data_IF_601496989952
#
_entry.id   IF_601496989952
#
_cell.length_a   1.000
_cell.length_b   1.000
_cell.length_c   1.000
_cell.angle_alpha   90.00
_cell.angle_beta   90.00
_cell.angle_gamma   90.00
#
_symmetry.space_group_name_H-M   'P 1'
#
loop_
_entity.id
_entity.type
_entity.pdbx_description
1 polymer ?
#
# COMPACT_ATOMS: atom_id res chain seq x y z
N UNK A 1 -40.42 -62.50 6.16
CA UNK A 1 -39.44 -62.28 5.12
C UNK A 1 -38.80 -60.56 5.30
N UNK A 2 -37.95 -60.63 4.85
CA UNK A 2 -37.40 -58.85 5.06
C UNK A 2 -37.33 -57.80 5.01
N UNK A 3 -37.04 -56.66 5.09
CA UNK A 3 -36.98 -55.66 3.99
C UNK A 3 -35.72 -55.39 4.28
N UNK A 4 -34.96 -54.90 3.37
CA UNK A 4 -33.28 -54.56 2.67
C UNK A 4 -33.87 -52.90 2.69
N UNK A 5 -33.08 -52.29 3.20
CA UNK A 5 -32.59 -50.90 2.49
C UNK A 5 -31.12 -51.09 1.62
N UNK A 6 -31.70 -50.60 0.47
CA UNK A 6 -30.19 -49.82 -0.20
C UNK A 6 -29.85 -48.48 -0.29
N UNK A 7 -28.50 -48.79 0.13
CA UNK A 7 -27.76 -47.82 0.09
C UNK A 7 -27.08 -47.25 -1.31
N UNK A 8 -27.53 -45.14 -1.48
CA UNK A 8 -26.93 -45.21 -2.44
C UNK A 8 -25.57 -44.08 -2.13
N UNK A 9 -24.63 -44.91 -2.42
CA UNK A 9 -23.42 -44.22 -3.04
C UNK A 9 -23.16 -43.14 -3.96
N UNK A 10 -22.93 -41.84 -3.75
CA UNK A 10 -22.69 -40.46 -4.94
C UNK A 10 -21.24 -40.83 -4.87
N UNK A 11 -20.47 -40.81 -6.54
CA UNK A 11 -19.77 -40.64 -6.98
C UNK A 11 -19.48 -39.68 -7.29
N UNK A 12 -18.68 -38.87 -6.96
CA UNK A 12 -17.86 -37.36 -7.71
C UNK A 12 -18.00 -37.60 -9.10
N UNK A 13 -17.71 -36.82 -9.47
CA UNK A 13 -17.49 -36.72 -11.18
C UNK A 13 -15.64 -36.71 -11.49
N UNK A 14 -14.95 -37.43 -11.48
CA UNK A 14 -13.90 -37.39 -11.92
C UNK A 14 -13.67 -36.30 -13.24
N UNK A 15 -12.44 -35.09 -13.11
CA UNK A 15 -12.59 -34.37 -14.58
C UNK A 15 -12.28 -35.18 -15.62
N UNK A 16 -12.42 -34.54 -16.75
CA UNK A 16 -12.06 -35.38 -17.91
C UNK A 16 -11.00 -35.40 -18.56
N UNK A 17 -9.89 -36.71 -18.82
CA UNK A 17 -8.84 -36.53 -19.68
C UNK A 17 -8.54 -35.11 -21.01
N UNK A 18 -9.50 -34.49 -21.50
CA UNK A 18 -9.62 -33.81 -22.13
C UNK A 18 -9.03 -32.33 -21.39
N UNK A 19 -9.70 -32.13 -20.61
CA UNK A 19 -9.37 -30.85 -19.56
C UNK A 19 -8.11 -30.78 -18.71
N UNK A 20 -7.65 -31.95 -18.87
CA UNK A 20 -6.26 -31.93 -18.15
C UNK A 20 -4.95 -32.40 -19.09
N UNK A 21 -5.16 -32.72 -20.29
CA UNK A 21 -4.73 -32.35 -21.95
C UNK A 21 -4.59 -30.88 -22.10
N UNK A 22 -5.97 -30.21 -21.88
CA UNK A 22 -5.41 -28.68 -22.45
C UNK A 22 -5.15 -28.12 -21.26
N UNK A 23 -5.09 -28.37 -20.52
CA UNK A 23 -3.65 -27.61 -18.96
C UNK A 23 -2.91 -27.78 -19.27
N UNK A 24 -2.16 -29.07 -20.53
CA UNK A 24 -0.78 -29.25 -19.92
C UNK A 24 -0.47 -28.71 -21.03
N UNK A 25 -0.82 -28.66 -22.25
CA UNK A 25 -0.82 -28.02 -23.70
C UNK A 25 -0.67 -26.21 -23.09
N UNK A 26 -1.78 -26.34 -22.61
CA UNK A 26 -1.64 -24.48 -22.18
C UNK A 26 -0.30 -24.33 -20.78
N UNK A 27 -0.05 -25.05 -20.79
CA UNK A 27 1.07 -24.64 -19.30
C UNK A 27 2.48 -25.09 -20.62
N UNK A 28 2.63 -25.87 -21.31
CA UNK A 28 3.80 -26.21 -22.59
C UNK A 28 3.60 -24.54 -23.04
N UNK A 29 2.63 -24.36 -24.02
CA UNK A 29 2.71 -23.00 -24.72
C UNK A 29 3.37 -21.85 -23.66
N UNK A 30 2.67 -22.09 -22.22
CA UNK A 30 3.30 -20.91 -21.37
C UNK A 30 4.89 -20.88 -20.83
N UNK A 31 5.34 -22.26 -21.25
CA UNK A 31 6.53 -22.46 -20.52
C UNK A 31 7.62 -22.08 -21.87
N UNK A 32 6.84 -22.51 -23.25
CA UNK A 32 7.85 -21.80 -24.32
C UNK A 32 7.94 -20.01 -24.62
N UNK A 33 6.63 -19.87 -24.62
CA UNK A 33 6.57 -18.34 -24.31
C UNK A 33 7.35 -18.00 -23.48
N UNK A 34 7.65 -18.26 -22.48
CA UNK A 34 8.38 -17.73 -21.06
C UNK A 34 9.74 -17.50 -21.31
N UNK A 35 10.33 -18.91 -21.80
CA UNK A 35 11.64 -18.97 -22.58
C UNK A 35 12.00 -17.83 -23.42
N UNK A 36 10.80 -17.92 -24.54
CA UNK A 36 10.81 -16.42 -25.32
C UNK A 36 11.52 -14.89 -24.51
N UNK A 37 10.15 -14.67 -24.05
CA UNK A 37 10.59 -14.04 -23.57
C UNK A 37 11.80 -13.41 -22.36
N UNK A 38 12.05 -14.77 -21.83
CA UNK A 38 13.45 -14.39 -20.85
C UNK A 38 14.50 -14.21 -22.30
N UNK A 39 14.37 -14.26 -23.02
CA UNK A 39 16.05 -13.85 -23.83
C UNK A 39 15.38 -12.60 -24.90
N UNK A 40 14.47 -11.83 -24.68
CA UNK A 40 14.43 -10.37 -25.05
C UNK A 40 15.67 -9.74 -24.39
N UNK A 41 16.56 -8.66 -24.80
CA UNK A 41 16.95 -7.60 -24.41
C UNK A 41 16.84 -6.44 -24.46
N UNK A 42 16.18 -5.85 -23.18
CA UNK A 42 15.98 -4.29 -22.86
C UNK A 42 16.95 -3.35 -22.14
N UNK A 43 16.67 -2.38 -22.67
CA UNK A 43 17.31 -1.24 -21.81
C UNK A 43 16.81 -0.92 -20.78
N UNK A 44 15.68 -1.30 -20.52
CA UNK A 44 14.87 -0.58 -19.15
C UNK A 44 15.03 -1.96 -18.01
N UNK A 45 15.34 -2.27 -17.02
CA UNK A 45 14.85 -3.34 -16.17
C UNK A 45 13.84 -3.98 -16.34
N UNK A 46 13.49 -5.41 -16.24
CA UNK A 46 12.19 -5.73 -15.92
C UNK A 46 11.42 -5.44 -14.93
N UNK A 47 10.49 -5.79 -14.46
CA UNK A 47 9.98 -6.08 -13.94
C UNK A 47 9.87 -6.78 -12.84
N UNK A 48 10.02 -7.38 -11.34
CA UNK A 48 10.28 -8.20 -10.76
C UNK A 48 8.89 -8.94 -11.09
N UNK A 49 9.53 -10.38 -10.41
CA UNK A 49 8.06 -11.39 -10.67
C UNK A 49 7.21 -11.21 -9.64
N UNK A 50 5.99 -11.08 -9.90
CA UNK A 50 4.71 -10.89 -8.60
C UNK A 50 4.40 -11.42 -7.09
N UNK A 51 4.88 -12.37 -7.28
CA UNK A 51 5.11 -13.46 -6.34
C UNK A 51 6.43 -13.12 -5.38
N UNK A 52 7.41 -12.45 -6.44
CA UNK A 52 8.71 -11.86 -5.39
C UNK A 52 9.21 -10.48 -5.13
N UNK A 53 8.23 -10.05 -5.90
CA UNK A 53 7.62 -8.25 -5.48
C UNK A 53 6.68 -8.04 -4.65
N UNK A 54 7.01 -6.48 -3.98
CA UNK A 54 6.99 -5.83 -3.04
C UNK A 54 5.40 -5.02 -4.08
N UNK A 55 4.40 -5.71 -3.75
CA UNK A 55 3.52 -4.94 -5.05
C UNK A 55 2.66 -3.74 -4.08
N UNK A 56 2.73 -2.43 -4.61
CA UNK A 56 2.04 -1.19 -5.07
C UNK A 56 1.37 -0.61 -5.65
N UNK A 57 0.09 -1.08 -5.33
CA UNK A 57 -1.15 -0.44 -6.37
C UNK A 57 -1.50 1.08 -5.80
N UNK A 58 -1.55 1.57 -7.10
CA UNK A 58 -1.57 3.15 -6.60
C UNK A 58 -2.83 3.51 -8.06
N UNK A 59 -4.25 4.33 -7.16
CA UNK A 59 -5.13 4.55 -8.21
C UNK A 59 -4.50 5.58 -8.89
N UNK A 60 -5.16 6.10 -9.91
CA UNK A 60 -5.24 6.85 -11.74
C UNK A 60 -5.15 8.21 -10.35
N UNK A 61 -6.22 8.70 -9.49
CA UNK A 61 -6.44 9.87 -8.68
C UNK A 61 -5.35 10.17 -7.51
N UNK A 62 -4.67 8.58 -7.36
CA UNK A 62 -3.47 9.26 -6.21
C UNK A 62 -1.93 9.62 -6.85
N UNK A 63 -1.93 8.94 -8.32
CA UNK A 63 -0.47 8.89 -8.52
C UNK A 63 -0.96 10.77 -9.49
N UNK A 64 -1.75 11.12 -9.82
CA UNK A 64 -1.89 12.14 -10.69
C UNK A 64 -3.23 12.85 -10.10
N UNK A 65 -2.84 14.37 -10.11
CA UNK A 65 -4.09 15.45 -9.99
C UNK A 65 -4.82 15.41 -11.31
N UNK A 66 -6.25 14.56 -10.58
CA UNK A 66 -7.77 14.71 -11.37
C UNK A 66 -8.39 15.31 -10.95
N UNK A 67 -8.33 16.12 -10.20
CA UNK A 67 -9.65 17.02 -9.49
C UNK A 67 -10.92 17.42 -10.71
N UNK A 68 -10.10 18.21 -11.55
CA UNK A 68 -11.25 18.57 -12.74
C UNK A 68 -11.50 17.84 -13.65
N UNK A 69 -11.04 16.48 -13.75
CA UNK A 69 -11.72 15.90 -14.47
C UNK A 69 -12.85 15.08 -13.67
N UNK A 70 -12.41 14.46 -12.18
CA UNK A 70 -13.82 14.08 -11.43
C UNK A 70 -14.71 15.17 -11.55
N UNK A 71 -14.10 16.81 -11.46
CA UNK A 71 -15.56 17.54 -11.79
C UNK A 71 -16.16 17.25 -12.85
N UNK A 72 -15.70 17.06 -13.60
CA UNK A 72 -16.23 16.51 -15.42
C UNK A 72 -17.42 15.42 -15.50
N UNK A 73 -16.28 14.54 -14.70
CA UNK A 73 -16.89 13.08 -14.40
C UNK A 73 -18.61 13.11 -13.59
N UNK A 74 -18.31 13.93 -12.32
CA UNK A 74 -19.57 14.25 -11.20
C UNK A 74 -20.66 15.37 -12.35
N UNK A 75 -20.17 16.20 -12.74
CA UNK A 75 -20.75 17.30 -13.35
C UNK A 75 -21.92 16.70 -14.61
N UNK A 76 -21.69 15.93 -15.54
CA UNK A 76 -21.95 15.67 -16.74
C UNK A 76 -21.59 14.45 -17.39
N UNK A 77 -20.91 13.36 -16.32
CA UNK A 77 -21.11 12.29 -16.55
C UNK A 77 -20.33 11.62 -17.82
N UNK A 78 -19.97 10.05 -17.37
CA UNK A 78 -18.71 9.37 -18.09
C UNK A 78 -18.72 9.52 -19.56
N UNK A 79 -19.68 9.72 -20.65
CA UNK A 79 -19.08 10.09 -22.13
C UNK A 79 -18.42 11.35 -22.10
N UNK A 80 -18.43 12.70 -21.51
CA UNK A 80 -17.93 13.87 -21.43
C UNK A 80 -16.93 13.65 -20.55
N UNK A 81 -16.58 12.78 -19.81
CA UNK A 81 -15.62 12.87 -19.21
C UNK A 81 -14.63 12.01 -20.27
N UNK A 82 -15.16 10.92 -20.69
CA UNK A 82 -14.16 9.87 -22.12
C UNK A 82 -13.28 11.27 -22.79
N UNK A 83 -14.63 11.63 -23.87
CA UNK A 83 -14.35 12.60 -24.76
C UNK A 83 -13.66 13.66 -24.28
N UNK A 84 -13.13 13.99 -22.87
CA UNK A 84 -12.39 15.60 -22.68
C UNK A 84 -11.28 15.08 -22.52
N UNK A 85 -10.71 13.34 -21.91
CA UNK A 85 -9.68 12.69 -21.91
C UNK A 85 -9.27 12.68 -23.19
N UNK A 86 -10.01 12.05 -24.18
CA UNK A 86 -9.09 11.70 -25.51
C UNK A 86 -8.62 13.11 -26.11
N UNK A 87 -9.40 14.31 -26.11
CA UNK A 87 -8.98 15.43 -26.47
C UNK A 87 -7.40 15.94 -25.74
N UNK A 88 -7.79 15.40 -24.89
CA UNK A 88 -6.37 16.05 -23.46
C UNK A 88 -5.40 15.12 -23.40
N UNK A 89 -5.58 13.83 -24.47
CA UNK A 89 -4.44 12.79 -24.32
C UNK A 89 -3.04 13.04 -24.50
N UNK A 90 -2.71 14.15 -24.95
CA UNK A 90 -1.17 14.40 -25.01
C UNK A 90 -0.77 16.10 -23.70
N UNK A 91 -1.59 15.90 -23.45
CA UNK A 91 -1.90 17.13 -21.85
C UNK A 91 -1.22 16.24 -21.00
N UNK A 92 0.05 16.45 -20.48
CA UNK A 92 0.33 15.66 -19.10
C UNK A 92 -0.62 16.44 -18.22
N UNK A 93 -0.73 15.34 -17.05
CA UNK A 93 -1.31 14.75 -15.92
C UNK A 93 -0.70 16.06 -15.18
N UNK A 94 -0.96 16.76 -14.01
CA UNK A 94 0.07 16.78 -12.66
C UNK A 94 -0.06 16.04 -11.43
N UNK A 95 1.69 16.15 -10.81
CA UNK A 95 1.36 15.00 -10.19
C UNK A 95 0.34 15.24 -9.19
N UNK A 96 0.38 14.07 -8.38
CA UNK A 96 -1.05 13.63 -7.16
C UNK A 96 -0.14 13.66 -6.37
N UNK A 97 -0.95 13.12 -5.05
CA UNK A 97 -0.31 13.16 -3.46
C UNK A 97 0.74 12.15 -3.58
N UNK A 98 0.04 10.62 -4.55
CA UNK A 98 1.57 9.67 -4.24
C UNK A 98 2.52 9.73 -5.22
N UNK A 99 2.87 10.76 -6.41
CA UNK A 99 3.56 10.64 -7.25
C UNK A 99 5.20 11.12 -6.93
N UNK A 100 5.01 11.56 -5.61
CA UNK A 100 7.08 11.83 -4.88
C UNK A 100 7.22 10.50 -4.00
N UNK A 101 6.37 9.73 -3.56
CA UNK A 101 6.36 8.87 -3.00
C UNK A 101 6.31 7.52 -4.18
N UNK A 102 6.04 7.46 -5.05
CA UNK A 102 6.01 6.55 -6.35
C UNK A 102 7.90 6.61 -7.16
N UNK A 103 8.37 7.94 -7.09
CA UNK A 103 9.44 8.47 -7.32
C UNK A 103 10.69 7.82 -6.61
N UNK A 104 10.13 7.89 -5.09
CA UNK A 104 11.44 6.98 -4.07
C UNK A 104 11.32 5.88 -3.51
N UNK A 105 10.07 5.10 -4.17
CA UNK A 105 9.76 3.49 -4.38
C UNK A 105 11.32 3.55 -5.84
N UNK A 106 10.97 3.87 -6.97
CA UNK A 106 11.71 3.96 -8.02
C UNK A 106 13.21 4.04 -7.74
N UNK A 107 13.56 5.02 -6.82
CA UNK A 107 14.72 5.45 -6.46
C UNK A 107 15.40 4.11 -5.48
N UNK A 108 14.39 3.84 -4.96
CA UNK A 108 14.85 2.63 -3.51
C UNK A 108 15.30 1.69 -4.81
N UNK A 109 14.24 0.96 -5.87
CA UNK A 109 14.43 0.00 -6.42
C UNK A 109 16.06 0.39 -7.36
N UNK A 110 16.33 1.50 -7.70
CA UNK A 110 17.59 1.38 -8.43
C UNK A 110 18.80 1.40 -7.82
N UNK A 111 18.92 1.46 -6.35
CA UNK A 111 19.78 1.10 -5.56
C UNK A 111 20.30 -0.33 -5.45
N UNK A 112 18.50 -1.00 -5.03
CA UNK A 112 18.32 -2.66 -5.15
C UNK A 112 18.93 -2.66 -6.34
N UNK A 113 18.58 -2.76 -7.27
CA UNK A 113 19.43 -3.24 -8.39
C UNK A 113 20.99 -2.48 -8.75
N UNK A 114 21.54 -1.62 -7.98
CA UNK A 114 23.04 -1.35 -7.73
C UNK A 114 23.52 -2.62 -7.13
N UNK A 115 23.30 -2.88 -6.21
CA UNK A 115 23.70 -4.03 -5.04
C UNK A 115 23.36 -5.18 -5.22
N UNK A 116 22.08 -5.39 -5.81
CA UNK A 116 21.89 -6.66 -6.08
C UNK A 116 20.91 -7.30 -7.65
N UNK A 117 22.08 -6.76 -8.82
CA UNK A 117 21.09 -6.87 -10.41
C UNK A 117 20.40 -7.97 -10.62
N UNK A 118 20.57 -8.95 -9.69
CA UNK A 118 19.53 -10.26 -10.29
C UNK A 118 18.20 -10.45 -9.46
N UNK A 119 18.33 -9.82 -8.38
CA UNK A 119 17.24 -10.15 -7.33
C UNK A 119 15.85 -8.97 -7.71
N UNK A 120 15.06 -9.95 -7.20
CA UNK A 120 13.71 -9.75 -7.81
C UNK A 120 13.18 -9.22 -6.67
N UNK A 121 13.30 -9.50 -5.49
CA UNK A 121 12.94 -8.91 -4.11
C UNK A 121 12.92 -7.13 -4.35
N UNK A 122 11.99 -6.29 -4.69
CA UNK A 122 12.02 -4.79 -5.13
C UNK A 122 10.63 -4.64 -4.97
N UNK A 123 10.04 -2.95 -5.08
CA UNK A 123 8.98 -2.80 -5.50
C UNK A 123 8.60 -2.87 -6.76
N UNK A 124 7.30 -3.43 -7.50
CA UNK A 124 6.21 -4.08 -8.26
C UNK A 124 5.23 -2.61 -7.81
N UNK A 125 5.68 -1.31 -8.63
CA UNK A 125 4.50 -0.48 -9.00
C UNK A 125 3.42 -0.78 -9.84
N UNK A 126 1.93 -0.60 -9.63
CA UNK A 126 1.00 -1.24 -10.32
C UNK A 126 -0.31 -0.29 -10.41
N UNK A 127 -0.45 0.68 -11.54
CA UNK A 127 -1.93 1.54 -11.36
C UNK A 127 -2.48 1.11 -11.52
N UNK A 128 -3.93 1.29 -10.89
CA UNK A 128 -4.98 0.85 -10.87
C UNK A 128 -5.84 1.85 -10.85
N UNK A 129 -7.24 2.05 -11.81
CA UNK A 129 -8.02 2.64 -11.91
C UNK A 129 -9.37 2.29 -12.57
N UNK A 130 -10.47 2.53 -12.15
CA UNK A 130 -11.81 2.62 -12.22
C UNK A 130 -12.22 2.95 -13.49
N UNK A 131 -11.45 3.80 -14.14
CA UNK A 131 -11.72 4.19 -15.85
C UNK A 131 -11.86 3.08 -16.99
N UNK A 132 -12.89 3.36 -17.39
CA UNK A 132 -12.95 3.06 -19.13
C UNK A 132 -11.32 3.16 -19.90
N UNK A 133 -11.29 1.95 -20.52
CA UNK A 133 -9.81 1.86 -21.30
C UNK A 133 -9.11 3.11 -22.45
N UNK A 134 -10.47 3.44 -22.95
CA UNK A 134 -10.03 4.81 -23.47
C UNK A 134 -9.25 5.89 -22.43
N UNK A 135 -9.54 6.25 -21.47
CA UNK A 135 -8.39 6.98 -20.87
C UNK A 135 -7.52 6.94 -20.61
N UNK A 136 -7.00 5.55 -21.03
CA UNK A 136 -5.46 4.73 -20.19
C UNK A 136 -4.38 5.77 -21.50
N UNK A 137 -4.67 6.28 -22.43
CA UNK A 137 -3.56 6.88 -23.31
C UNK A 137 -3.00 8.27 -22.05
N UNK A 138 -3.73 9.07 -22.19
CA UNK A 138 -3.16 10.19 -21.13
C UNK A 138 -2.52 10.29 -19.56
N UNK A 139 -2.96 8.29 -19.50
CA UNK A 139 -2.25 7.88 -17.92
C UNK A 139 -0.80 7.58 -18.54
N UNK A 140 -0.72 6.99 -19.28
CA UNK A 140 0.46 6.49 -20.41
C UNK A 140 1.38 7.33 -20.61
N UNK A 141 0.91 8.47 -21.22
CA UNK A 141 1.65 9.70 -22.09
C UNK A 141 2.30 10.04 -20.42
N UNK A 142 1.45 10.74 -19.52
CA UNK A 142 2.35 10.96 -18.40
C UNK A 142 3.10 10.24 -17.50
N UNK A 143 2.65 9.29 -17.21
CA UNK A 143 3.70 8.16 -16.99
C UNK A 143 4.90 8.11 -17.61
N UNK A 144 5.09 8.00 -18.96
CA UNK A 144 6.32 8.39 -19.87
C UNK A 144 7.17 9.60 -19.75
N UNK A 145 5.95 10.73 -19.92
CA UNK A 145 6.52 12.14 -19.89
C UNK A 145 7.75 12.37 -18.48
N UNK A 146 7.04 11.76 -17.15
CA UNK A 146 7.84 11.90 -16.03
C UNK A 146 8.72 10.96 -16.01
N UNK A 147 9.02 9.95 -16.63
CA UNK A 147 9.88 8.68 -16.81
C UNK A 147 9.55 7.71 -15.59
N UNK A 148 8.65 7.59 -15.23
CA UNK A 148 7.88 6.70 -14.36
C UNK A 148 7.71 5.15 -14.84
N UNK A 149 8.49 4.00 -14.31
CA UNK A 149 8.89 2.65 -14.40
C UNK A 149 7.69 2.03 -13.99
N UNK A 150 6.71 2.30 -14.64
CA UNK A 150 4.83 1.82 -14.14
C UNK A 150 4.84 0.80 -15.38
N UNK A 151 4.83 -0.71 -15.22
CA UNK A 151 4.49 -1.24 -16.78
C UNK A 151 3.23 -2.13 -16.59
N UNK A 152 3.19 -2.39 -15.33
CA UNK A 152 1.16 -3.12 -14.82
C UNK A 152 0.29 -1.80 -14.44
N UNK A 153 -0.74 -2.11 -15.23
CA UNK A 153 -2.06 -1.30 -15.59
C UNK A 153 -3.34 -2.32 -15.54
N UNK A 154 -4.44 -1.65 -14.60
CA UNK A 154 -5.55 -2.32 -14.57
C UNK A 154 -6.25 -1.81 -14.94
N UNK A 155 -7.22 -1.40 -15.68
CA UNK A 155 -8.41 -0.30 -16.02
C UNK A 155 -9.83 -1.26 -15.71
N UNK A 156 -10.40 -1.48 -14.82
CA UNK A 156 -11.65 -2.27 -14.44
C UNK A 156 -13.04 -1.50 -15.30
N UNK A 157 -13.04 -0.53 -15.59
CA UNK A 157 -14.74 -0.32 -16.44
C UNK A 157 -15.60 0.31 -15.77
N UNK A 158 -14.86 0.38 -14.16
CA UNK A 158 -16.18 0.69 -13.56
C UNK A 158 -16.31 0.25 -12.35
N UNK A 159 -15.99 -1.62 -12.42
CA UNK A 159 -16.13 -2.92 -11.56
C UNK A 159 -14.84 -2.37 -10.32
N UNK A 160 -15.21 -3.05 -9.43
CA UNK A 160 -14.35 -3.58 -8.37
C UNK A 160 -13.10 -3.69 -8.33
N UNK A 161 -11.73 -2.87 -8.31
CA UNK A 161 -10.50 -3.08 -7.79
C UNK A 161 -10.16 -4.32 -7.16
N UNK A 162 -11.14 -4.84 -6.02
CA UNK A 162 -10.63 -5.83 -4.97
C UNK A 162 -9.87 -7.12 -5.85
N UNK A 163 -10.51 -8.09 -6.18
CA UNK A 163 -10.27 -9.14 -6.80
C UNK A 163 -8.93 -8.71 -8.05
N UNK A 164 -8.73 -7.77 -8.61
CA UNK A 164 -7.63 -7.51 -9.19
C UNK A 164 -6.54 -7.35 -7.46
N UNK A 165 -6.85 -6.41 -7.11
CA UNK A 165 -5.71 -6.08 -6.18
C UNK A 165 -5.12 -7.61 -5.34
N UNK A 166 -6.41 -8.37 -5.22
CA UNK A 166 -5.91 -9.76 -4.46
C UNK A 166 -5.26 -10.59 -5.96
N UNK A 167 -5.38 -10.64 -7.10
CA UNK A 167 -4.68 -11.32 -8.10
C UNK A 167 -3.57 -11.11 -8.19
N UNK A 168 -3.00 -9.66 -7.94
CA UNK A 168 -1.78 -8.71 -8.06
C UNK A 168 -0.74 -9.21 -6.86
N UNK A 169 -1.42 -9.75 -5.88
CA UNK A 169 -0.82 -10.16 -4.54
C UNK A 169 -0.23 -8.53 -4.23
N UNK A 170 -1.13 -7.75 -3.99
CA UNK A 170 -0.79 -6.16 -3.48
C UNK A 170 -0.85 -6.13 -2.08
N UNK A 171 0.55 -5.47 -1.76
CA UNK A 171 0.99 -5.33 -0.78
C UNK A 171 0.62 -4.55 0.20
N UNK A 172 0.47 -3.18 -0.70
CA UNK A 172 -0.11 -1.58 -0.24
C UNK A 172 -1.25 -1.21 -1.36
N UNK A 173 -2.00 -0.87 -0.90
CA UNK A 173 -2.96 0.14 -2.30
C UNK A 173 -3.23 1.37 -1.91
N UNK A 174 -3.00 2.58 -2.42
CA UNK A 174 -3.10 3.65 -2.56
C UNK A 174 -4.07 4.64 -3.29
N UNK A 175 -5.12 5.22 -2.53
CA UNK A 175 -6.46 5.37 -3.41
C UNK A 175 -7.07 6.85 -3.05
N UNK A 176 -7.02 8.01 -3.52
CA UNK A 176 -8.42 9.02 -3.38
C UNK A 176 -9.38 8.75 -2.71
N UNK A 177 -10.24 7.03 -3.84
CA UNK A 177 -11.57 6.79 -3.08
C UNK A 177 -11.66 5.78 -1.68
N UNK A 178 -11.97 6.65 -0.66
CA UNK A 178 -12.47 6.07 0.76
C UNK A 178 -12.83 4.55 0.48
N UNK A 179 -13.43 4.77 -0.27
CA UNK A 179 -14.83 3.46 0.07
C UNK A 179 -13.98 2.32 -0.62
N UNK A 180 -12.98 2.33 -1.91
CA UNK A 180 -12.38 1.43 -2.24
C UNK A 180 -11.14 1.08 -1.51
N UNK A 181 -11.05 2.17 -0.29
CA UNK A 181 -9.66 1.58 0.68
C UNK A 181 -10.51 0.64 1.69
N UNK A 182 -11.19 1.21 1.83
CA UNK A 182 -12.31 0.68 3.12
C UNK A 182 -12.84 -0.86 2.40
N UNK A 183 -13.46 -1.40 1.19
CA UNK A 183 -13.31 -2.58 0.44
C UNK A 183 -11.89 -3.61 0.78
N UNK A 184 -11.11 -3.03 0.52
CA UNK A 184 -9.61 -3.61 0.74
C UNK A 184 -9.13 -3.76 1.78
N UNK A 185 -9.01 -3.16 2.84
CA UNK A 185 -9.23 -3.58 4.04
C UNK A 185 -9.94 -4.53 4.62
N UNK A 186 -11.11 -4.48 4.12
CA UNK A 186 -11.98 -5.84 4.44
C UNK A 186 -11.79 -6.92 4.19
N UNK A 187 -11.30 -6.99 2.61
CA UNK A 187 -10.44 -8.16 1.88
C UNK A 187 -8.73 -8.78 2.39
N UNK A 188 -8.16 -7.63 3.45
CA UNK A 188 -6.97 -8.09 3.63
C UNK A 188 -6.37 -7.69 3.23
N UNK A 189 -6.17 -6.41 2.24
CA UNK A 189 -5.26 -5.58 1.11
C UNK A 189 -4.99 -4.69 2.51
N UNK A 190 -3.64 -4.38 2.64
CA UNK A 190 -3.52 -2.74 3.37
C UNK A 190 -3.26 -1.88 2.54
N UNK A 191 -4.15 -1.06 3.10
CA UNK A 191 -4.78 -0.14 2.24
C UNK A 191 -4.60 1.78 2.94
N UNK A 192 -4.73 2.83 2.05
CA UNK A 192 -5.08 3.69 3.12
C UNK A 192 -5.39 5.33 1.63
N UNK A 193 -6.58 6.02 2.38
CA UNK A 193 -6.82 7.19 1.34
C UNK A 193 -5.98 8.26 1.88
N UNK A 194 -5.53 8.45 0.06
CA UNK A 194 -4.69 9.86 0.21
C UNK A 194 -5.67 10.95 -0.12
N UNK A 195 -5.37 12.02 0.09
CA UNK A 195 -6.07 13.39 -0.22
C UNK A 195 -4.82 14.14 -1.08
N UNK A 196 -5.35 15.02 -1.64
CA UNK A 196 -4.48 16.50 -2.42
C UNK A 196 -4.02 17.23 -1.34
N UNK A 197 -2.80 17.16 -1.14
CA UNK A 197 -2.27 18.28 -0.32
C UNK A 197 -2.21 19.62 -0.84
N UNK A 198 -2.59 20.88 0.14
CA UNK A 198 -2.64 22.38 -0.15
C UNK A 198 -1.52 22.88 -0.26
N UNK A 199 -0.57 22.34 -0.32
CA UNK A 199 1.19 22.88 -0.40
C UNK A 199 2.19 21.87 -1.38
N UNK A 200 3.23 22.71 -1.68
CA UNK A 200 3.99 22.02 -2.27
C UNK A 200 5.28 22.29 -1.32
N UNK A 201 5.26 20.73 -0.49
CA UNK A 201 6.33 20.55 0.46
C UNK A 201 7.64 19.91 -0.70
N UNK A 202 9.05 20.52 -0.27
CA UNK A 202 10.01 19.35 -0.78
C UNK A 202 10.56 17.48 -0.16
N UNK A 203 10.06 16.99 -1.00
CA UNK A 203 10.65 15.85 -0.54
C UNK A 203 12.48 15.38 -0.68
N UNK A 204 12.27 14.35 0.09
CA UNK A 204 13.64 13.72 -0.14
C UNK A 204 14.29 13.14 -1.54
N UNK A 205 15.04 13.86 -2.32
CA UNK A 205 15.39 12.89 -3.39
C UNK A 205 16.50 11.52 -3.42
N UNK A 206 16.83 11.37 -2.63
CA UNK A 206 17.78 10.59 -1.63
C UNK A 206 16.97 9.45 -1.02
N UNK A 207 16.27 9.39 -0.34
CA UNK A 207 15.62 8.80 0.79
C UNK A 207 14.15 8.88 0.49
N UNK A 208 13.64 7.09 0.33
CA UNK A 208 11.75 6.84 0.57
C UNK A 208 12.07 7.35 2.23
N UNK A 209 11.10 8.09 2.44
CA UNK A 209 10.45 8.46 4.36
C UNK A 209 8.94 7.85 4.09
N UNK A 210 8.33 7.26 5.26
CA UNK A 210 7.72 6.50 5.69
C UNK A 210 7.70 7.18 7.32
N UNK A 211 6.42 7.52 6.93
CA UNK A 211 5.61 7.58 8.82
C UNK A 211 4.81 6.94 8.85
N UNK A 212 4.59 6.54 10.24
CA UNK A 212 3.06 6.14 10.43
C UNK A 212 3.21 6.09 12.17
N UNK A 213 1.75 6.13 12.47
CA UNK A 213 1.35 5.54 14.03
C UNK A 213 1.39 4.48 13.89
N UNK A 214 1.25 4.00 15.48
CA UNK A 214 1.41 2.53 16.41
C UNK A 214 -0.05 1.96 16.08
N UNK A 215 -1.17 2.70 17.07
CA UNK A 215 -2.17 1.97 16.96
C UNK A 215 -2.98 2.21 15.56
N UNK A 216 -3.96 0.90 15.71
CA UNK A 216 -4.81 1.07 14.44
C UNK A 216 -4.19 1.08 12.89
N UNK A 217 -2.71 1.03 13.17
CA UNK A 217 -2.26 1.46 12.02
C UNK A 217 -1.36 -0.16 11.52
N UNK A 218 0.08 0.18 12.13
CA UNK A 218 0.71 -1.09 12.06
C UNK A 218 0.46 -2.32 13.65
N UNK A 219 0.01 -1.78 14.97
CA UNK A 219 -1.09 -2.63 15.86
C UNK A 219 -2.42 -2.47 15.30
N UNK A 220 -2.61 -3.68 16.17
CA UNK A 220 -4.24 -3.53 15.94
C UNK A 220 -4.94 -2.31 16.97
N UNK A 221 -6.30 -2.03 16.85
CA UNK A 221 -7.06 -1.42 17.77
C UNK A 221 -7.02 -1.69 19.67
N UNK A 222 -6.49 -2.91 20.19
CA UNK A 222 -6.41 -3.17 21.18
C UNK A 222 -6.28 -2.30 22.31
N UNK A 223 -5.57 -1.52 22.66
CA UNK A 223 -4.84 -0.61 23.13
C UNK A 223 -5.65 0.77 23.14
N UNK A 224 -6.63 0.98 21.90
CA UNK A 224 -7.14 2.06 21.66
C UNK A 224 -8.55 1.50 22.37
N UNK A 225 -9.08 0.64 22.60
CA UNK A 225 -10.80 -0.37 22.89
C UNK A 225 -10.52 -0.35 25.04
N UNK A 226 -8.85 -0.67 25.47
CA UNK A 226 -8.95 -0.25 26.38
C UNK A 226 -8.74 0.59 27.34
N UNK A 227 -8.26 1.97 26.37
CA UNK A 227 -8.72 3.19 26.79
C UNK A 227 -9.81 3.75 26.96
N UNK A 228 -10.57 3.52 25.85
CA UNK A 228 -12.06 3.78 25.30
C UNK A 228 -13.08 2.98 27.03
N UNK A 229 -12.87 1.90 27.01
CA UNK A 229 -13.52 1.30 28.14
C UNK A 229 -12.93 1.34 29.63
N UNK A 230 -12.22 1.37 29.62
CA UNK A 230 -11.35 0.89 31.09
C UNK A 230 -10.20 2.36 31.77
N UNK A 231 -10.13 3.32 30.70
CA UNK A 231 -9.57 4.59 30.99
C UNK A 231 -8.12 4.33 31.02
N UNK A 232 -7.85 5.43 31.12
CA UNK A 232 -5.91 5.39 30.81
C UNK A 232 -4.75 4.93 32.24
N UNK A 233 -5.49 4.71 33.23
CA UNK A 233 -4.60 4.03 34.30
C UNK A 233 -4.58 2.76 34.66
N UNK A 234 -5.85 1.90 33.63
CA UNK A 234 -6.02 0.71 33.31
C UNK A 234 -5.19 0.56 32.04
N UNK A 235 -4.68 1.30 30.79
CA UNK A 235 -4.22 0.96 30.20
C UNK A 235 -2.80 0.95 29.78
N UNK A 236 -2.54 1.78 31.25
CA UNK A 236 -1.18 1.75 31.63
C UNK A 236 -0.46 0.44 32.37
N UNK A 237 -1.00 0.37 33.34
CA UNK A 237 -0.85 -1.09 34.07
C UNK A 237 -0.71 -2.59 32.81
N UNK A 238 -2.23 -2.92 31.58
CA UNK A 238 -2.26 -3.30 30.91
C UNK A 238 -0.75 -3.08 29.98
N UNK A 239 -0.29 -2.56 29.71
CA UNK A 239 0.97 -2.36 29.20
C UNK A 239 2.21 -2.67 29.56
N UNK A 240 2.62 -2.38 31.24
CA UNK A 240 3.78 -3.26 31.93
C UNK A 240 3.14 -4.69 32.06
N UNK A 241 2.23 -5.00 32.13
CA UNK A 241 2.02 -6.18 32.70
C UNK A 241 2.38 -7.15 31.08
N UNK A 242 2.36 -6.41 30.44
CA UNK A 242 2.22 -7.36 28.52
C UNK A 242 3.59 -6.67 27.98
N UNK A 243 4.67 -6.18 28.41
CA UNK A 243 5.43 -5.33 27.88
C UNK A 243 6.18 -6.24 26.88
N UNK A 244 6.53 -7.73 27.70
CA UNK A 244 7.32 -8.63 26.58
C UNK A 244 6.38 -9.36 26.33
N UNK A 245 4.72 -9.14 25.75
CA UNK A 245 4.21 -9.97 24.72
C UNK A 245 3.76 -8.73 23.32
N UNK A 246 4.50 -9.11 22.02
CA UNK A 246 3.43 -8.49 20.80
C UNK A 246 2.39 -8.22 21.34
N UNK A 247 2.05 -6.77 20.67
CA UNK A 247 1.01 -5.78 20.18
C UNK A 247 0.25 -6.96 19.24
N UNK A 248 -0.83 -7.19 19.36
CA UNK A 248 -1.81 -7.33 17.73
C UNK A 248 -1.48 -6.50 16.53
N UNK A 249 -1.30 -7.65 15.85
CA UNK A 249 -1.24 -7.07 14.47
C UNK A 249 -2.22 -6.47 13.72
N UNK A 250 -1.84 -4.98 13.38
CA UNK A 250 -2.63 -3.92 12.67
C UNK A 250 -2.92 -4.10 10.60
N UNK A 251 -3.67 -3.35 10.08
CA UNK A 251 -3.46 -3.90 8.55
C UNK A 251 -2.26 -3.70 7.92
N UNK A 252 -1.51 -2.32 8.12
CA UNK A 252 0.14 -2.19 7.44
C UNK A 252 1.08 -3.15 8.14
N UNK A 253 0.92 -3.93 9.01
CA UNK A 253 2.41 -4.73 9.46
C UNK A 253 2.66 -5.59 8.14
N UNK A 254 2.00 -6.14 7.16
CA UNK A 254 2.81 -6.86 6.52
C UNK A 254 3.45 -5.92 5.11
N UNK A 255 3.13 -4.80 5.06
CA UNK A 255 3.79 -3.82 4.12
C UNK A 255 4.92 -3.24 4.93
N UNK A 256 4.72 -3.04 6.07
CA UNK A 256 6.36 -2.45 6.79
C UNK A 256 6.89 -3.13 7.68
N UNK A 257 6.63 -4.62 7.50
CA UNK A 257 7.64 -5.79 7.73
C UNK A 257 8.23 -5.81 6.30
N UNK A 258 7.81 -5.85 5.24
CA UNK A 258 8.38 -5.65 4.02
C UNK A 258 9.36 -4.48 3.69
N UNK A 259 9.52 -3.29 4.15
CA UNK A 259 10.33 -2.25 4.16
C UNK A 259 11.12 -2.54 5.06
N UNK A 260 11.14 -3.39 6.17
CA UNK A 260 11.82 -3.32 7.14
C UNK A 260 13.15 -4.75 6.64
N UNK A 261 12.57 -5.38 6.11
CA UNK A 261 13.33 -6.24 4.75
C UNK A 261 14.14 -6.05 4.12
N UNK A 262 13.74 -4.91 3.14
CA UNK A 262 14.81 -4.29 2.33
C UNK A 262 15.61 -3.33 2.96
N UNK A 263 15.42 -2.52 3.80
CA UNK A 263 16.30 -1.90 4.87
C UNK A 263 17.25 -2.74 4.99
N UNK A 264 16.90 -4.06 5.48
CA UNK A 264 17.97 -5.08 6.09
C UNK A 264 18.91 -5.19 4.93
N UNK A 265 18.94 -5.21 3.74
CA UNK A 265 19.67 -5.46 2.14
C UNK A 265 20.16 -4.56 2.04
N UNK A 266 20.08 -3.47 2.51
CA UNK A 266 21.16 -2.09 2.32
C UNK A 266 22.11 -2.52 3.51
N UNK A 267 22.10 -2.87 4.63
CA UNK A 267 22.20 -3.25 6.25
C UNK A 267 22.74 -4.16 5.82
N UNK A 268 23.02 -5.32 5.35
CA UNK A 268 24.08 -6.26 5.14
C UNK A 268 25.15 -5.64 4.01
N UNK A 269 24.96 -5.05 3.00
CA UNK A 269 25.74 -4.25 2.12
C UNK A 269 26.69 -2.85 2.50
N UNK A 270 26.56 -2.87 4.12
CA UNK A 270 27.43 -1.93 4.93
C UNK A 270 26.86 -0.37 4.39
N UNK A 271 25.43 -0.42 4.43
CA UNK A 271 24.86 1.12 3.76
C UNK A 271 23.69 1.31 4.86
N UNK A 272 23.78 0.67 5.91
CA UNK A 272 22.98 1.48 6.97
C UNK A 272 23.10 2.93 7.68
N UNK A 273 24.05 3.27 6.80
CA UNK A 273 23.93 4.91 6.95
C UNK A 273 22.82 5.59 6.05
N UNK A 274 23.59 5.10 4.40
CA UNK A 274 22.70 6.03 3.46
C UNK A 274 21.71 5.04 2.68
N UNK A 275 21.11 4.17 3.55
CA UNK A 275 19.80 3.65 2.89
C UNK A 275 18.94 4.37 2.92
N UNK A 276 18.90 4.18 1.46
CA UNK A 276 17.36 4.79 0.96
C UNK A 276 16.29 4.71 1.18
N UNK A 277 15.93 3.76 2.40
CA UNK A 277 14.55 3.36 3.10
C UNK A 277 15.22 3.97 4.75
N UNK A 278 13.92 5.01 5.43
CA UNK A 278 13.72 5.42 6.52
C UNK A 278 12.34 5.57 6.66
N UNK A 279 12.31 4.79 8.11
CA UNK A 279 10.82 4.71 8.54
C UNK A 279 10.73 5.63 10.23
N UNK A 280 9.87 6.04 9.93
CA UNK A 280 9.32 7.14 11.35
C UNK A 280 8.32 6.99 12.09
N UNK A 281 8.36 6.04 13.10
CA UNK A 281 6.89 5.82 14.29
C UNK A 281 6.94 7.24 14.60
N UNK A 282 5.57 7.49 14.62
CA UNK A 282 5.08 8.86 15.18
C UNK A 282 3.91 8.76 16.36
N UNK A 283 3.91 8.06 17.08
CA UNK A 283 2.25 7.94 18.28
C UNK A 283 2.31 8.95 19.25
N UNK A 284 1.34 9.37 19.46
CA UNK A 284 0.36 9.79 20.74
C UNK A 284 1.03 8.58 22.12
N UNK A 285 1.24 7.96 22.21
CA UNK A 285 1.79 7.11 23.35
C UNK A 285 2.54 7.36 23.44
N UNK A 286 3.16 7.31 25.46
CA UNK A 286 4.12 8.05 26.48
C UNK A 286 5.08 7.13 25.94
N UNK A 287 6.28 7.48 25.96
CA UNK A 287 7.58 6.50 25.94
C UNK A 287 7.94 5.70 27.46
N UNK A 288 7.85 6.69 28.61
CA UNK A 288 8.06 6.06 29.94
C UNK A 288 6.74 5.06 30.13
N UNK A 289 5.45 4.73 30.27
CA UNK A 289 4.23 4.08 29.93
C UNK A 289 4.13 2.57 28.97
N UNK A 290 4.59 3.14 27.63
CA UNK A 290 4.01 2.44 26.99
C UNK A 290 5.02 2.16 26.06
N UNK A 291 6.14 2.74 25.72
CA UNK A 291 6.87 2.58 24.97
C UNK A 291 7.84 1.64 24.37
N UNK A 292 7.86 0.82 25.62
CA UNK A 292 8.91 -0.61 25.54
C UNK A 292 8.40 -1.49 25.04
N UNK A 293 7.25 -1.79 24.97
CA UNK A 293 6.30 -2.83 24.50
C UNK A 293 6.03 -2.57 22.98
N UNK A 294 5.97 -1.46 23.01
CA UNK A 294 6.31 -0.89 21.22
C UNK A 294 7.60 -0.72 20.18
N UNK A 295 8.41 -1.39 20.75
CA UNK A 295 9.70 -1.36 20.25
C UNK A 295 10.01 -2.51 20.40
N UNK A 296 9.69 -3.71 21.68
CA UNK A 296 9.54 -4.62 21.59
C UNK A 296 9.12 -5.61 20.45
N UNK A 297 7.67 -5.25 20.28
CA UNK A 297 6.85 -5.64 19.06
C UNK A 297 7.85 -5.32 17.81
N UNK A 298 7.95 -4.24 17.15
CA UNK A 298 8.38 -4.12 16.20
C UNK A 298 10.02 -4.78 16.28
N UNK A 299 10.77 -4.66 16.91
CA UNK A 299 12.16 -5.50 17.11
C UNK A 299 11.63 -7.42 16.65
N UNK A 300 10.38 -7.70 17.30
CA UNK A 300 10.64 -9.13 17.23
C UNK A 300 9.65 -9.17 15.60
N UNK A 301 9.16 -8.28 15.00
CA UNK A 301 8.78 -8.16 13.44
C UNK A 301 9.70 -8.20 12.73
N UNK A 302 11.23 -8.33 12.96
CA UNK A 302 12.14 -7.65 12.04
C UNK A 302 12.48 -5.90 11.62
N UNK A 303 11.57 -4.95 12.08
CA UNK A 303 10.82 -3.48 11.46
C UNK A 303 12.11 -2.47 12.46
N UNK A 304 13.02 -2.54 12.02
CA UNK A 304 14.10 -1.70 12.57
C UNK A 304 13.81 0.07 12.62
N UNK A 305 13.13 0.71 13.41
CA UNK A 305 12.89 1.51 12.85
C UNK A 305 13.91 2.55 13.14
N UNK A 306 13.84 3.77 12.18
CA UNK A 306 14.80 4.90 12.50
C UNK A 306 14.86 5.41 13.48
N UNK A 307 13.79 6.08 13.36
CA UNK A 307 13.32 6.86 14.32
C UNK A 307 12.20 7.01 14.92
N UNK A 308 12.03 6.63 16.33
CA UNK A 308 10.39 6.62 17.24
C UNK A 308 10.06 7.53 18.16
N UNK A 309 9.16 8.59 17.83
CA UNK A 309 8.86 9.65 18.35
C UNK A 309 7.65 9.60 19.28
N UNK A 310 7.87 9.58 20.44
CA UNK A 310 6.82 9.38 21.77
C UNK A 310 6.21 10.73 21.86
N UNK A 311 5.18 11.00 21.29
CA UNK A 311 3.96 12.14 21.46
C UNK A 311 3.67 12.82 22.67
N UNK A 312 3.54 11.49 23.58
CA UNK A 312 2.51 11.75 24.87
C UNK A 312 1.04 12.71 24.79
N UNK A 313 0.70 12.44 23.72
CA UNK A 313 -0.99 13.32 23.63
C UNK A 313 -0.52 14.36 22.59
N UNK A 314 1.04 14.90 22.61
CA UNK A 314 1.68 16.05 21.92
C UNK A 314 1.07 16.15 20.35
N UNK A 315 0.94 17.11 19.69
CA UNK A 315 -0.03 17.18 17.83
C UNK A 315 1.53 16.86 17.49
N UNK A 316 1.03 15.82 16.05
CA UNK A 316 1.68 14.84 15.33
C UNK A 316 2.44 15.99 14.17
N UNK A 317 1.96 17.12 14.13
CA UNK A 317 1.84 18.11 12.35
C UNK A 317 3.26 18.32 12.66
N UNK A 318 3.66 19.43 14.12
CA UNK A 318 5.26 20.33 13.81
C UNK A 318 6.39 18.88 13.58
N UNK A 319 6.13 17.97 13.68
CA UNK A 319 7.22 17.06 14.03
C UNK A 319 7.01 16.27 12.67
N UNK A 320 5.87 16.36 11.68
CA UNK A 320 5.58 15.90 10.58
C UNK A 320 6.54 17.00 9.57
N UNK A 321 6.50 18.19 9.94
CA UNK A 321 7.03 19.10 9.39
C UNK A 321 8.23 18.43 8.95
N UNK A 322 9.34 18.61 9.97
CA UNK A 322 10.47 18.12 10.34
C UNK A 322 11.14 17.17 9.92
N UNK A 323 9.91 16.47 9.65
CA UNK A 323 10.32 14.91 9.19
C UNK A 323 10.10 14.96 7.60
N UNK A 324 9.46 15.90 6.72
CA UNK A 324 8.90 15.61 5.56
C UNK A 324 8.42 14.69 4.55
N UNK A 325 8.21 13.45 5.51
CA UNK A 325 7.75 12.18 4.71
C UNK A 325 7.03 12.41 3.35
N UNK A 326 7.50 11.01 2.64
CA UNK A 326 7.06 10.88 1.28
C UNK A 326 5.46 10.52 1.74
N UNK A 327 5.39 9.71 2.92
CA UNK A 327 3.78 9.44 3.51
C UNK A 327 3.89 9.08 5.22
N UNK A 328 2.75 9.63 5.41
CA UNK A 328 2.40 9.78 6.71
C UNK A 328 1.21 8.60 6.91
N UNK A 329 1.10 7.72 7.89
CA UNK A 329 -0.53 6.90 7.97
C UNK A 329 -0.54 7.08 9.27
N UNK A 330 -1.98 7.42 9.60
CA UNK A 330 -3.08 7.31 10.86
C UNK A 330 -3.67 7.06 10.29
N UNK A 331 -4.90 6.40 11.53
CA UNK A 331 -6.42 5.72 11.44
C UNK A 331 -7.23 7.21 11.73
N UNK A 332 -6.73 7.80 12.25
CA UNK A 332 -7.76 9.44 12.73
C UNK A 332 -7.38 10.43 11.83
N UNK A 333 -8.85 10.46 11.39
CA UNK A 333 -9.15 12.18 10.63
C UNK A 333 -8.23 13.07 11.08
N UNK A 334 -8.23 13.53 12.29
CA UNK A 334 -7.88 14.96 12.67
C UNK A 334 -6.24 15.11 12.71
N UNK A 335 -5.80 13.55 12.79
CA UNK A 335 -4.00 13.58 12.66
C UNK A 335 -3.75 14.29 11.20
N UNK A 336 -4.65 13.62 10.00
CA UNK A 336 -4.62 13.35 9.14
C UNK A 336 -4.78 14.91 8.19
N UNK A 337 -5.89 15.44 9.13
CA UNK A 337 -6.13 16.71 8.29
C UNK A 337 -5.22 17.77 9.34
N UNK A 338 -4.70 17.59 10.51
CA UNK A 338 -3.90 18.36 11.01
C UNK A 338 -2.23 18.34 10.55
N UNK A 339 -1.80 17.41 9.82
CA UNK A 339 -0.79 16.95 8.98
C UNK A 339 -1.34 18.05 7.37
N UNK A 340 -2.12 17.64 6.63
CA UNK A 340 -2.44 18.33 5.53
C UNK A 340 -2.35 19.67 5.63
N UNK A 341 -3.35 20.73 6.71
CA UNK A 341 -3.17 21.94 7.00
C UNK A 341 -1.59 22.65 7.02
N UNK A 342 -0.70 21.68 7.69
CA UNK A 342 0.83 22.00 7.14
C UNK A 342 1.62 20.98 6.33
N UNK A 343 0.81 20.56 5.23
CA UNK A 343 1.82 20.16 3.82
C UNK A 343 1.93 18.73 4.11
N UNK A 344 1.84 18.43 4.41
CA UNK A 344 2.51 16.25 5.00
C UNK A 344 1.32 16.08 3.92
N UNK A 345 1.94 15.07 3.34
CA UNK A 345 0.60 13.64 2.69
C UNK A 345 0.60 13.37 3.73
N UNK A 346 -0.52 13.18 3.95
CA UNK A 346 -0.91 12.04 5.30
C UNK A 346 -1.98 10.61 4.30
N UNK A 347 -2.21 9.66 4.86
CA UNK A 347 -2.65 8.58 3.94
C UNK A 347 -3.73 8.29 5.66
N UNK A 348 -5.22 8.41 5.09
CA UNK A 348 -5.73 7.57 6.09
C UNK A 348 -6.01 6.24 6.16
N UNK A 349 -5.79 5.50 7.05
CA UNK A 349 -5.94 3.71 7.40
C UNK A 349 -7.67 3.64 7.97
N UNK A 350 -8.29 3.38 7.71
CA UNK A 350 -9.99 3.50 8.36
C UNK A 350 -10.01 1.95 8.91
N UNK A 351 -8.99 1.71 9.79
CA UNK A 351 -9.52 0.64 10.85
C UNK A 351 -9.60 1.11 11.90
N UNK A 352 -10.10 0.02 12.74
CA UNK A 352 -10.07 -0.07 14.31
C UNK A 352 -11.61 0.53 14.59
N UNK A 353 -11.87 0.79 16.04
CA UNK A 353 -12.82 1.49 16.82
C UNK A 353 -13.44 2.86 16.34
N UNK A 354 -12.45 3.31 16.05
CA UNK A 354 -12.61 4.77 15.70
C UNK A 354 -13.27 5.25 14.74
N UNK A 355 -13.41 3.84 13.91
CA UNK A 355 -14.01 4.31 12.46
C UNK A 355 -15.54 3.98 12.25
N UNK A 356 -16.05 3.52 13.51
CA UNK A 356 -17.36 2.87 13.70
C UNK A 356 -18.30 4.09 14.65
N UNK A 357 -17.47 5.08 15.10
CA UNK A 357 -18.37 6.35 15.50
C UNK A 357 -18.36 7.39 14.18
N UNK A 358 -18.76 7.07 13.21
CA UNK A 358 -18.78 7.93 12.15
C UNK A 358 -19.76 7.71 11.90
N UNK A 359 -20.33 5.86 11.37
CA UNK A 359 -21.57 5.70 11.11
C UNK A 359 -23.14 5.93 11.99
N UNK A 360 -22.88 6.74 13.19
CA UNK A 360 -24.03 6.78 13.70
C UNK A 360 -24.64 8.34 13.51
#
# INVERSE_FOLDING_TARGET
APGTMSSSGSEEPQPSQAAEDGQQEAEQDWAAAKAFYDNLVTKRPRPPKPQNAITVAVSSRALFNLVEERRIYEEHGVEKYVEYQQNNENVTLKPGPAFYFVKALEHVNARLLELYPDDEERFDIVLMTNNHAQVGVRLINSINHYGLTIERFCMTGGESPIGYLTAYLTNLYLSADSEKVQEAIEAGIASATMFTANKDVAYSDTQLRVAFDGDAVIFSDESEQIVKEQGLDRFFEHEQLNENKPLAQGPLKGFLEDLGKLQKKFYAKNERLNCPIRTYLVTARSAASSGARVLKTLRSWGLEIDEALFLAGAPKGPILVKIRPHIFFDDQMFHIEGAQKLGTIAAHVPYGVAQKYRKA
#
